data_IF_633985816962
#
_entry.id   IF_633985816962
#
_cell.length_a   1.000
_cell.length_b   1.000
_cell.length_c   1.000
_cell.angle_alpha   90.00
_cell.angle_beta   90.00
_cell.angle_gamma   90.00
#
_symmetry.space_group_name_H-M   'P 1'
#
loop_
_entity.id
_entity.type
_entity.pdbx_description
1 polymer ?
#
# COMPACT_ATOMS: atom_id res chain seq x y z
N UNK A 1 -11.92 -11.29 35.16
CA UNK A 1 -10.59 -11.39 34.43
C UNK A 1 -10.72 -10.51 33.35
N UNK A 2 -9.45 -10.20 33.64
CA UNK A 2 -8.88 -9.24 32.49
C UNK A 2 -8.33 -9.47 31.39
N UNK A 3 -9.59 -9.35 30.23
CA UNK A 3 -8.86 -9.75 28.86
C UNK A 3 -8.94 -8.21 28.36
N UNK A 4 -7.81 -7.12 28.23
CA UNK A 4 -7.17 -6.21 27.46
C UNK A 4 -5.70 -6.56 27.71
N UNK A 5 -5.00 -7.77 27.86
CA UNK A 5 -3.44 -8.08 27.19
C UNK A 5 -3.55 -7.36 25.72
N UNK A 6 -3.48 -6.37 25.40
CA UNK A 6 -2.94 -5.45 24.09
C UNK A 6 -1.77 -6.14 23.75
N UNK A 7 -1.65 -7.21 22.95
CA UNK A 7 -0.62 -7.37 22.03
C UNK A 7 0.34 -6.71 21.89
N UNK A 8 0.75 -5.66 22.26
CA UNK A 8 2.19 -5.06 21.96
C UNK A 8 2.90 -6.22 21.38
N UNK A 9 2.85 -6.30 20.22
CA UNK A 9 3.70 -7.26 19.80
C UNK A 9 5.05 -6.11 19.56
N UNK A 10 5.80 -6.56 20.77
CA UNK A 10 6.96 -5.92 20.80
C UNK A 10 7.98 -6.49 19.70
N UNK A 11 7.90 -5.95 18.70
CA UNK A 11 9.08 -6.34 17.76
C UNK A 11 10.02 -5.84 17.91
N UNK A 12 10.65 -6.60 18.44
CA UNK A 12 12.39 -7.29 19.16
C UNK A 12 13.15 -5.69 18.75
N UNK A 13 12.97 -5.46 17.43
CA UNK A 13 13.71 -4.83 16.46
C UNK A 13 12.71 -3.89 15.81
N UNK A 14 12.35 -2.29 16.04
CA UNK A 14 12.16 -1.26 15.32
C UNK A 14 12.72 -1.38 13.87
N UNK A 15 13.31 -1.54 13.70
CA UNK A 15 13.96 -2.05 12.05
C UNK A 15 12.92 -2.84 11.41
N UNK A 16 12.70 -3.87 12.00
CA UNK A 16 11.85 -5.17 11.26
C UNK A 16 10.01 -4.81 11.33
N UNK A 17 10.17 -3.54 12.36
CA UNK A 17 8.92 -3.28 12.40
C UNK A 17 8.30 -2.06 11.15
N UNK A 18 9.44 -1.50 10.53
CA UNK A 18 9.47 -0.50 9.63
C UNK A 18 9.36 -1.33 8.28
N UNK A 19 10.38 -2.05 8.22
CA UNK A 19 10.41 -3.15 7.23
C UNK A 19 8.82 -3.56 7.00
N UNK A 20 8.53 -4.30 7.88
CA UNK A 20 6.99 -5.04 7.86
C UNK A 20 5.99 -3.80 7.45
N UNK A 21 6.11 -3.08 7.86
CA UNK A 21 5.57 -1.53 7.63
C UNK A 21 5.15 -1.36 6.39
N UNK A 22 6.71 -1.00 5.75
CA UNK A 22 7.00 -0.66 4.35
C UNK A 22 6.40 -1.98 3.44
N UNK A 23 6.64 -3.16 3.51
CA UNK A 23 6.17 -4.48 2.91
C UNK A 23 4.41 -4.45 2.77
N UNK A 24 3.78 -4.01 4.43
CA UNK A 24 2.66 -3.54 3.61
C UNK A 24 1.74 -3.38 3.42
N UNK A 25 2.25 -1.92 3.13
CA UNK A 25 2.12 -0.85 2.32
C UNK A 25 2.35 -1.46 0.76
N UNK A 26 3.55 -1.69 0.43
CA UNK A 26 3.42 -2.08 -0.72
C UNK A 26 2.37 -2.97 -0.91
N UNK A 27 2.67 -4.04 -0.45
CA UNK A 27 1.16 -4.87 -0.72
C UNK A 27 0.29 -4.63 -1.00
N UNK A 28 -0.62 -3.41 0.21
CA UNK A 28 -1.99 -2.89 -0.40
C UNK A 28 -1.79 -2.54 -1.47
N UNK A 29 -0.66 -1.70 -2.02
CA UNK A 29 -0.72 -1.10 -3.06
C UNK A 29 -1.29 -1.96 -4.14
N UNK A 30 -0.62 -3.20 -4.38
CA UNK A 30 -0.53 -4.19 -5.20
C UNK A 30 -1.72 -5.00 -5.31
N UNK A 31 -2.62 -5.24 -4.20
CA UNK A 31 -3.83 -5.76 -4.06
C UNK A 31 -4.72 -4.80 -4.66
N UNK A 32 -4.57 -3.50 -4.64
CA UNK A 32 -5.43 -2.30 -4.50
C UNK A 32 -5.15 -2.50 -6.57
N UNK A 33 -3.73 -2.18 -6.89
CA UNK A 33 -3.80 -2.51 -8.22
C UNK A 33 -4.04 -3.53 -9.33
N UNK A 34 -4.52 -4.98 -8.30
CA UNK A 34 -4.83 -5.96 -8.82
C UNK A 34 -6.50 -5.87 -9.35
N UNK A 35 -6.91 -5.28 -8.55
CA UNK A 35 -8.66 -4.85 -8.26
C UNK A 35 -9.30 -3.88 -9.35
N UNK A 36 -8.28 -3.13 -9.80
CA UNK A 36 -8.67 -2.31 -11.24
C UNK A 36 -9.20 -2.56 -12.20
N UNK A 37 -9.83 -1.83 -12.78
CA UNK A 37 -10.44 -2.29 -14.05
C UNK A 37 -9.27 -1.86 -15.19
N UNK A 38 -9.43 -2.59 -16.56
CA UNK A 38 -8.60 -2.56 -17.46
C UNK A 38 -8.36 -1.41 -18.05
N UNK A 39 -8.83 -0.56 -18.21
CA UNK A 39 -9.22 1.10 -18.06
C UNK A 39 -7.96 1.52 -17.34
N UNK A 40 -7.72 1.37 -16.64
CA UNK A 40 -6.67 2.05 -15.27
C UNK A 40 -5.01 0.97 -15.80
N UNK A 41 -5.29 0.69 -16.46
CA UNK A 41 -4.06 -0.37 -17.01
C UNK A 41 -2.84 0.72 -17.21
N UNK A 42 -3.02 1.72 -17.79
CA UNK A 42 -1.72 2.89 -17.88
C UNK A 42 -1.39 3.25 -16.56
N UNK A 43 -2.28 3.22 -15.31
CA UNK A 43 -1.94 3.62 -13.81
C UNK A 43 -1.47 2.72 -13.37
N UNK A 44 -1.50 1.14 -13.92
CA UNK A 44 -0.62 0.34 -13.68
C UNK A 44 0.48 0.82 -13.83
N UNK A 45 0.98 0.84 -15.13
CA UNK A 45 2.20 0.31 -15.92
C UNK A 45 2.42 1.58 -15.46
N UNK A 46 2.05 2.99 -15.00
CA UNK A 46 2.91 3.79 -14.44
C UNK A 46 3.25 4.15 -13.07
N UNK A 47 2.63 3.12 -12.12
CA UNK A 47 3.09 3.18 -10.61
C UNK A 47 4.06 1.82 -11.29
N UNK A 48 4.24 0.96 -12.19
CA UNK A 48 5.59 0.02 -12.13
C UNK A 48 6.62 0.74 -12.61
N UNK A 49 6.53 1.97 -13.33
CA UNK A 49 7.68 2.54 -13.72
C UNK A 49 7.54 3.66 -12.74
N UNK A 50 7.47 3.99 -12.04
CA UNK A 50 7.85 4.42 -10.83
C UNK A 50 8.70 3.87 -9.28
N UNK A 51 10.26 3.79 -9.58
CA UNK A 51 10.79 3.72 -7.79
C UNK A 51 11.57 4.98 -7.54
N UNK A 52 10.75 5.22 -6.35
CA UNK A 52 10.24 4.11 -4.90
C UNK A 52 8.71 4.03 -5.18
N UNK A 53 8.13 2.82 -5.17
CA UNK A 53 7.29 2.85 -5.18
C UNK A 53 6.29 3.67 -4.06
N UNK A 54 4.82 4.65 -5.28
CA UNK A 54 4.32 5.59 -4.79
C UNK A 54 3.83 5.10 -3.85
N UNK A 55 3.38 5.85 -2.75
CA UNK A 55 2.13 5.75 -1.45
C UNK A 55 1.15 5.05 -1.96
N UNK A 56 0.16 4.55 -1.24
CA UNK A 56 -1.50 3.86 -1.60
C UNK A 56 -1.92 5.22 -1.77
N UNK A 57 -1.93 6.58 -1.17
CA UNK A 57 -2.41 7.16 -1.18
C UNK A 57 -2.38 8.27 -2.43
N UNK A 58 -1.07 8.25 -2.91
CA UNK A 58 -0.81 9.04 -4.55
C UNK A 58 -1.19 7.61 -5.31
N UNK A 59 -1.26 6.68 -5.31
CA UNK A 59 -1.96 5.52 -6.28
C UNK A 59 -3.55 5.91 -6.39
N UNK A 60 -4.35 5.89 -5.15
CA UNK A 60 -5.33 6.55 -5.01
C UNK A 60 -5.87 7.82 -6.16
N UNK A 61 -5.20 8.48 -5.47
CA UNK A 61 -5.10 10.23 -6.34
C UNK A 61 -4.67 9.87 -8.01
N UNK A 62 -4.09 9.11 -8.44
CA UNK A 62 -3.73 9.26 -9.78
C UNK A 62 -4.80 8.38 -10.29
N UNK A 63 -5.23 7.48 -9.41
CA UNK A 63 -6.66 6.82 -10.11
C UNK A 63 -7.76 7.64 -10.23
N UNK A 64 -7.75 8.56 -9.00
CA UNK A 64 -9.39 9.72 -9.37
C UNK A 64 -9.31 10.27 -10.92
N UNK A 65 -7.77 10.68 -10.36
CA UNK A 65 -7.37 12.14 -11.75
C UNK A 65 -7.63 11.09 -12.90
N UNK A 66 -7.57 9.68 -13.05
CA UNK A 66 -7.75 9.37 -14.56
C UNK A 66 -9.37 9.03 -14.99
N UNK A 67 -9.98 8.55 -13.59
CA UNK A 67 -11.31 8.77 -13.65
C UNK A 67 -11.79 9.60 -13.79
N UNK A 68 -11.80 10.59 -13.07
CA UNK A 68 -12.55 12.07 -13.24
C UNK A 68 -12.58 12.63 -14.99
N UNK A 69 -11.44 12.32 -15.42
CA UNK A 69 -11.13 12.77 -17.05
C UNK A 69 -12.12 11.52 -18.21
#
# INVERSE_FOLDING_TARGET
QELDQCYEEDWENPKDAAWLKKREQNDQVYIFLVGLDRSLDEVRGRIHAQRPLPSIREVFSKVRCKEAR
#
